data_IF_718105437574
#
_entry.id   IF_718105437574
#
_cell.length_a   1.000
_cell.length_b   1.000
_cell.length_c   1.000
_cell.angle_alpha   90.00
_cell.angle_beta   90.00
_cell.angle_gamma   90.00
#
_symmetry.space_group_name_H-M   'P 1'
#
loop_
_entity.id
_entity.type
_entity.pdbx_description
1 polymer ?
#
# COMPACT_ATOMS: atom_id res chain seq x y z
N UNK A 1 5.46 15.79 -3.81
CA UNK A 1 4.14 15.32 -4.45
C UNK A 1 3.14 16.52 -4.65
N UNK A 2 1.96 16.76 -5.13
CA UNK A 2 0.90 17.08 -5.15
C UNK A 2 -0.29 16.44 -4.55
N UNK A 3 -0.61 17.13 -3.59
CA UNK A 3 -2.15 16.59 -2.70
C UNK A 3 -3.41 17.39 -2.53
N UNK A 4 -4.42 16.92 -2.42
CA UNK A 4 -5.66 17.17 -2.06
C UNK A 4 -6.39 16.88 -1.59
N UNK A 5 -7.47 17.17 -0.99
CA UNK A 5 -9.10 16.24 -0.24
C UNK A 5 -9.59 16.00 -1.49
N UNK A 6 -9.91 14.72 -1.99
CA UNK A 6 -11.39 14.11 -2.80
C UNK A 6 -12.57 14.71 -2.98
N UNK A 7 -13.02 15.35 -3.96
CA UNK A 7 -14.04 16.56 -3.70
C UNK A 7 -15.62 15.90 -3.66
N UNK A 8 -15.22 14.11 -3.63
CA UNK A 8 -16.30 13.26 -3.68
C UNK A 8 -17.69 13.74 -4.72
N UNK A 9 -17.03 14.25 -5.63
CA UNK A 9 -18.74 14.65 -7.18
C UNK A 9 -18.84 13.25 -7.73
N UNK A 10 -19.45 12.81 -8.13
CA UNK A 10 -19.79 12.11 -8.84
C UNK A 10 -18.88 11.66 -10.37
N UNK A 11 -18.22 10.79 -10.69
CA UNK A 11 -17.16 10.76 -11.82
C UNK A 11 -16.38 9.60 -11.94
N UNK A 12 -15.19 9.78 -12.49
CA UNK A 12 -14.61 8.66 -13.05
C UNK A 12 -13.18 8.90 -12.31
N UNK A 13 -13.03 7.58 -11.64
CA UNK A 13 -11.88 7.20 -10.57
C UNK A 13 -10.70 7.97 -11.20
N UNK A 14 -10.11 7.66 -12.24
CA UNK A 14 -9.35 8.50 -13.09
C UNK A 14 -9.09 9.86 -13.20
N UNK A 15 -10.24 10.76 -12.77
CA UNK A 15 -10.36 11.85 -12.90
C UNK A 15 -9.42 12.15 -11.93
N UNK A 16 -9.41 13.68 -11.89
CA UNK A 16 -8.68 14.68 -10.70
C UNK A 16 -9.26 14.71 -9.26
N UNK A 17 -10.14 14.89 -9.71
CA UNK A 17 -11.01 14.70 -8.09
C UNK A 17 -10.87 16.01 -7.13
N UNK A 18 -10.33 17.26 -7.78
CA UNK A 18 -9.50 18.28 -7.18
C UNK A 18 -10.62 18.99 -5.68
N UNK A 19 -10.58 18.88 -4.92
CA UNK A 19 -11.06 19.68 -3.71
C UNK A 19 -10.07 20.29 -3.48
N UNK A 20 -9.83 21.00 -1.90
CA UNK A 20 -9.01 21.80 -1.55
C UNK A 20 -7.54 21.52 -1.18
N UNK A 21 -6.76 22.16 -1.24
CA UNK A 21 -5.27 21.89 -1.36
C UNK A 21 -4.53 21.21 0.11
N UNK A 22 -3.89 19.80 0.13
CA UNK A 22 -3.41 19.58 1.51
C UNK A 22 -1.96 19.80 0.92
N UNK A 23 -1.46 20.44 2.74
CA UNK A 23 0.22 19.96 2.00
C UNK A 23 0.80 19.08 2.51
N UNK A 24 2.01 18.64 1.94
CA UNK A 24 2.70 17.76 1.60
C UNK A 24 3.18 17.50 3.32
N UNK A 25 3.15 18.49 4.78
CA UNK A 25 3.33 18.39 5.86
C UNK A 25 2.18 17.06 6.68
N UNK A 26 1.06 17.18 5.57
CA UNK A 26 -0.58 16.54 6.39
C UNK A 26 -0.26 15.36 5.97
N UNK A 27 0.06 15.32 4.46
CA UNK A 27 0.38 13.74 4.24
C UNK A 27 1.45 12.88 5.17
N UNK A 28 2.67 13.68 5.08
CA UNK A 28 3.63 12.84 5.65
C UNK A 28 3.51 12.95 7.28
N UNK A 29 2.63 13.41 8.05
CA UNK A 29 2.30 13.35 9.07
C UNK A 29 1.39 11.86 9.29
N UNK A 30 0.58 11.49 8.37
CA UNK A 30 0.00 10.34 8.14
C UNK A 30 0.67 9.02 8.23
N UNK A 31 2.10 9.48 7.67
CA UNK A 31 3.25 8.70 7.93
C UNK A 31 3.68 8.23 6.33
N UNK A 32 3.05 9.04 5.19
CA UNK A 32 3.63 9.03 4.03
C UNK A 32 5.11 9.31 3.80
N UNK A 33 5.79 8.45 3.53
CA UNK A 33 7.23 9.00 3.29
C UNK A 33 7.36 8.77 1.42
N UNK A 34 7.76 10.26 1.20
CA UNK A 34 8.22 10.60 -0.49
C UNK A 34 9.79 11.21 -0.67
N UNK A 35 10.44 10.80 -1.86
CA UNK A 35 11.48 11.51 -2.25
C UNK A 35 11.51 11.42 -3.84
N UNK A 36 11.80 12.82 -4.07
CA UNK A 36 12.19 12.96 -4.93
C UNK A 36 13.71 12.57 -5.68
N UNK A 37 13.53 11.50 -6.57
CA UNK A 37 14.76 11.08 -7.29
C UNK A 37 14.98 10.83 -8.65
N UNK A 38 16.14 11.76 -9.02
CA UNK A 38 15.86 11.58 -10.50
C UNK A 38 16.48 10.18 -11.54
N UNK A 39 15.75 10.28 -12.37
CA UNK A 39 15.82 8.93 -13.35
C UNK A 39 17.60 8.42 -13.93
N UNK A 40 18.33 9.34 -13.59
CA UNK A 40 19.54 9.22 -13.60
C UNK A 40 20.46 8.74 -12.86
N UNK A 41 20.64 7.71 -12.27
CA UNK A 41 21.47 6.98 -11.12
C UNK A 41 20.38 6.67 -9.97
N UNK A 42 19.50 6.42 -10.20
CA UNK A 42 18.31 5.88 -8.94
C UNK A 42 18.57 5.08 -8.20
N UNK A 43 19.49 3.64 -8.77
CA UNK A 43 19.57 2.71 -8.26
C UNK A 43 20.28 2.66 -7.37
N UNK A 44 21.02 3.57 -6.86
CA UNK A 44 21.91 3.79 -6.03
C UNK A 44 21.49 4.21 -4.66
N UNK A 45 20.15 5.42 -5.28
CA UNK A 45 19.62 6.34 -4.20
C UNK A 45 18.25 4.85 -3.33
N UNK A 46 18.10 4.22 -4.44
CA UNK A 46 16.95 3.24 -4.28
C UNK A 46 17.52 1.76 -3.06
N UNK A 47 18.93 1.48 -3.70
CA UNK A 47 19.49 0.56 -3.23
C UNK A 47 19.96 1.32 -1.70
N UNK A 48 20.48 2.81 -1.38
CA UNK A 48 20.56 2.82 0.00
C UNK A 48 19.34 3.01 0.72
N UNK A 49 18.49 3.16 0.81
CA UNK A 49 16.67 3.02 0.87
C UNK A 49 16.78 1.79 1.43
N UNK A 50 16.86 0.78 -0.11
CA UNK A 50 16.38 -0.80 0.40
C UNK A 50 17.20 -1.13 1.80
N UNK A 51 18.53 -1.03 1.55
CA UNK A 51 19.63 -1.24 2.46
C UNK A 51 19.03 -0.97 4.19
N UNK A 52 18.41 -0.03 4.11
CA UNK A 52 18.33 1.05 5.28
C UNK A 52 16.99 0.19 6.04
N UNK A 53 16.01 -0.22 5.16
CA UNK A 53 14.53 -0.78 5.31
C UNK A 53 14.40 -2.10 5.52
N UNK A 54 15.28 -2.82 5.10
CA UNK A 54 15.67 -4.35 4.77
C UNK A 54 14.73 -5.11 3.73
N UNK A 55 14.76 -4.49 2.52
CA UNK A 55 14.35 -4.77 1.22
C UNK A 55 15.33 -5.26 0.58
N UNK A 56 15.33 -6.99 0.53
CA UNK A 56 16.12 -7.88 -0.03
C UNK A 56 15.69 -7.53 -1.80
N UNK A 57 13.94 -7.70 -2.19
CA UNK A 57 13.68 -7.98 -3.31
C UNK A 57 13.39 -6.44 -3.78
N UNK A 58 13.01 -7.01 -5.18
CA UNK A 58 12.50 -5.84 -6.17
C UNK A 58 12.18 -6.50 -7.71
N UNK A 59 11.00 -5.58 -8.30
CA UNK A 59 10.18 -5.99 -9.51
C UNK A 59 10.25 -4.52 -10.34
N UNK A 60 9.73 -4.85 -11.20
CA UNK A 60 9.18 -3.72 -12.49
C UNK A 60 7.82 -3.83 -12.94
N UNK A 61 6.98 -2.98 -12.32
CA UNK A 61 5.31 -3.61 -12.58
C UNK A 61 5.12 -2.15 -14.04
N UNK A 62 4.44 -3.15 -15.27
CA UNK A 62 3.78 -2.03 -15.80
C UNK A 62 2.43 -2.03 -16.13
N UNK A 63 2.00 -0.76 -15.68
CA UNK A 63 0.21 -0.94 -15.33
C UNK A 63 -0.32 -0.25 -16.41
N UNK A 64 -0.72 -0.78 -17.41
CA UNK A 64 -1.38 -0.04 -18.34
C UNK A 64 -1.92 -1.58 -18.95
N UNK A 65 -3.28 -1.45 -20.28
CA UNK A 65 -4.24 -2.12 -21.13
C UNK A 65 -3.10 -3.09 -21.64
N UNK A 66 -1.68 -2.48 -22.61
CA UNK A 66 -0.77 -3.40 -22.58
C UNK A 66 0.09 -4.37 -21.80
N UNK A 67 0.51 -3.54 -20.79
CA UNK A 67 1.61 -4.11 -19.76
C UNK A 67 0.83 -5.18 -18.89
N UNK A 68 -0.72 -5.20 -18.70
CA UNK A 68 -1.11 -5.85 -17.95
C UNK A 68 -1.83 -7.02 -18.74
N UNK A 69 -1.99 -6.66 -19.92
CA UNK A 69 -2.82 -7.60 -21.03
C UNK A 69 -4.44 -8.12 -20.35
N UNK A 70 -4.66 -9.40 -20.45
CA UNK A 70 -6.04 -9.95 -20.03
C UNK A 70 -6.08 -9.84 -18.40
N UNK A 71 -5.62 -9.89 -17.62
CA UNK A 71 -5.63 -8.92 -16.03
C UNK A 71 -5.94 -7.61 -15.46
N UNK A 72 -5.85 -6.82 -16.66
CA UNK A 72 -5.91 -5.64 -16.49
C UNK A 72 -6.97 -4.89 -15.82
N UNK A 73 -7.96 -5.08 -16.47
CA UNK A 73 -9.31 -4.86 -15.52
C UNK A 73 -9.69 -5.63 -14.18
N UNK A 74 -9.13 -6.85 -13.81
CA UNK A 74 -8.98 -7.36 -12.84
C UNK A 74 -8.46 -6.60 -12.03
N UNK A 75 -7.32 -6.24 -12.30
CA UNK A 75 -6.62 -5.70 -11.14
C UNK A 75 -6.49 -4.45 -11.27
N UNK A 76 -7.18 -3.40 -11.71
CA UNK A 76 -7.70 -1.98 -11.84
C UNK A 76 -8.94 -2.17 -10.76
N UNK A 77 -9.55 -2.99 -10.71
CA UNK A 77 -10.67 -3.26 -9.55
C UNK A 77 -9.82 -3.17 -8.18
N UNK A 78 -9.04 -4.04 -8.21
CA UNK A 78 -8.38 -4.67 -7.17
C UNK A 78 -7.66 -3.23 -6.33
N UNK A 79 -7.24 -2.54 -7.37
CA UNK A 79 -6.07 -1.67 -6.48
C UNK A 79 -7.03 -0.59 -6.48
N UNK A 80 -7.98 0.01 -7.06
CA UNK A 80 -8.83 0.93 -6.39
C UNK A 80 -9.80 0.40 -5.33
N UNK A 81 -10.15 -0.22 -4.83
CA UNK A 81 -10.57 -0.90 -3.89
C UNK A 81 -10.34 -0.70 -2.43
N UNK A 82 -10.49 0.18 -1.57
CA UNK A 82 -10.31 1.03 -0.69
C UNK A 82 -9.66 -0.80 0.07
N UNK A 83 -8.43 -0.69 0.83
CA UNK A 83 -7.48 -1.64 1.61
C UNK A 83 -6.62 -1.29 2.26
N UNK A 84 -6.14 -2.25 2.92
CA UNK A 84 -4.38 -1.95 3.50
C UNK A 84 -3.58 -3.16 3.04
N UNK A 85 -2.46 -2.60 4.50
CA UNK A 85 -1.05 -4.09 3.96
C UNK A 85 -1.13 -3.92 5.79
N UNK A 86 0.02 -5.12 5.72
CA UNK A 86 0.44 -5.56 7.15
C UNK A 86 2.15 -5.01 6.91
N UNK A 87 2.76 -4.73 5.28
CA UNK A 87 4.05 -4.41 5.56
C UNK A 87 3.83 -2.81 4.52
N UNK A 88 4.64 -1.99 4.90
CA UNK A 88 4.74 -0.80 3.31
C UNK A 88 4.57 -1.41 2.06
N UNK A 89 4.18 -0.21 1.64
CA UNK A 89 4.20 -0.34 0.12
C UNK A 89 4.54 0.80 -0.47
N UNK A 90 5.72 0.20 -1.37
CA UNK A 90 6.65 1.06 -1.84
C UNK A 90 6.49 0.57 -3.31
N UNK A 91 6.66 2.18 -3.69
CA UNK A 91 6.78 2.64 -5.16
C UNK A 91 7.86 3.43 -5.70
N UNK A 92 8.52 2.91 -6.79
CA UNK A 92 9.43 4.40 -6.91
C UNK A 92 9.20 4.39 -8.81
N UNK A 93 8.61 5.29 -8.89
CA UNK A 93 7.71 5.79 -10.58
C UNK A 93 8.42 6.12 -11.71
N UNK A 94 9.09 5.04 -12.62
CA UNK A 94 9.72 5.04 -13.43
C UNK A 94 9.49 5.85 -14.53
N UNK A 95 8.33 5.78 -14.80
CA UNK A 95 7.43 6.89 -15.96
C UNK A 95 5.53 6.53 -16.05
N UNK A 96 5.51 7.45 -16.21
CA UNK A 96 3.76 7.76 -16.17
C UNK A 96 3.51 7.99 -14.91
N UNK A 97 2.02 8.18 -14.38
CA UNK A 97 1.71 9.48 -13.46
C UNK A 97 0.35 8.20 -13.03
N UNK A 98 -0.17 8.34 -11.80
CA UNK A 98 -1.34 7.85 -10.89
C UNK A 98 -1.63 8.64 -9.76
N UNK A 99 -2.45 8.13 -8.91
CA UNK A 99 -3.02 8.62 -7.50
C UNK A 99 -3.01 7.85 -6.55
N UNK A 100 -2.79 8.17 -5.81
CA UNK A 100 -2.81 7.27 -4.42
C UNK A 100 -4.21 8.35 -3.38
N UNK A 101 -5.11 7.23 -2.91
CA UNK A 101 -6.06 7.88 -2.13
C UNK A 101 -5.84 7.52 -0.70
N UNK A 102 -5.79 8.30 0.02
CA UNK A 102 -5.28 7.89 1.97
C UNK A 102 -6.13 8.11 2.97
N UNK A 103 -6.45 7.60 3.56
CA UNK A 103 -7.61 7.87 4.61
C UNK A 103 -6.87 8.78 5.53
N UNK A 104 -7.48 9.88 5.58
CA UNK A 104 -6.92 11.12 6.79
C UNK A 104 -7.25 10.70 8.42
N UNK A 105 -6.45 10.24 9.38
CA UNK A 105 -7.29 10.26 10.83
C UNK A 105 -6.79 11.39 11.65
N UNK A 106 -7.71 11.70 12.16
CA UNK A 106 -9.24 10.80 12.61
C UNK A 106 -10.14 11.28 11.83
N UNK A 107 -10.37 11.86 11.12
CA UNK A 107 -11.81 12.63 10.28
C UNK A 107 -12.11 11.49 8.98
N UNK A 108 -11.08 10.75 8.65
CA UNK A 108 -11.72 9.34 7.55
C UNK A 108 -12.13 10.24 6.21
N UNK A 109 -11.27 11.30 5.72
CA UNK A 109 -11.64 11.87 5.02
C UNK A 109 -10.34 11.05 3.95
N UNK A 110 -10.83 11.62 2.78
CA UNK A 110 -9.93 11.11 1.30
C UNK A 110 -9.05 11.71 1.32
N UNK A 111 -7.34 11.74 0.98
CA UNK A 111 -6.71 12.82 0.28
C UNK A 111 -6.43 12.00 -0.94
N UNK A 112 -6.46 12.78 -1.89
CA UNK A 112 -5.38 12.17 -3.07
C UNK A 112 -4.50 12.81 -3.40
N UNK A 113 -3.29 11.95 -3.50
CA UNK A 113 -1.70 12.63 -3.95
C UNK A 113 -1.64 11.97 -5.32
N UNK A 114 -1.14 12.86 -6.09
CA UNK A 114 -0.50 12.39 -7.68
C UNK A 114 1.07 11.93 -7.70
N UNK A 115 1.37 11.03 -7.88
CA UNK A 115 2.65 10.49 -8.04
C UNK A 115 2.95 10.44 -9.91
N UNK A 116 4.60 10.83 -10.18
CA UNK A 116 4.89 10.79 -11.24
C UNK A 116 6.52 10.38 -11.15
N UNK A 117 6.73 10.19 -12.87
CA UNK A 117 8.41 10.04 -12.37
C UNK A 117 9.33 10.27 -11.56
N UNK A 118 9.87 10.07 -11.28
CA UNK A 118 11.18 10.42 -10.18
C UNK A 118 10.67 10.48 -9.25
N UNK A 119 9.03 9.86 -8.53
CA UNK A 119 8.80 9.96 -7.18
C UNK A 119 9.27 8.39 -6.58
N UNK A 120 9.49 8.42 -5.27
CA UNK A 120 9.58 7.21 -4.24
C UNK A 120 8.59 7.85 -3.87
N UNK A 121 7.46 6.49 -3.35
CA UNK A 121 7.04 7.04 -2.16
C UNK A 121 6.57 5.44 -1.42
N UNK A 122 6.26 5.81 0.08
CA UNK A 122 6.60 4.60 0.88
C UNK A 122 4.93 4.34 1.72
N UNK A 123 3.98 3.54 1.39
CA UNK A 123 2.64 4.06 2.22
C UNK A 123 2.92 3.23 3.25
N UNK A 124 2.89 3.59 4.43
CA UNK A 124 2.32 2.63 5.57
C UNK A 124 1.71 1.77 6.09
N UNK A 125 2.63 0.97 6.99
CA UNK A 125 1.89 -0.02 7.42
C UNK A 125 0.51 0.38 7.95
N UNK A 126 -0.87 -0.66 7.65
CA UNK A 126 -1.83 0.07 8.37
C UNK A 126 -2.79 0.99 7.94
N UNK A 127 -2.42 1.98 6.75
CA UNK A 127 -3.09 2.97 6.18
C UNK A 127 -4.06 2.37 5.09
N UNK A 128 -5.12 2.47 5.56
CA UNK A 128 -6.37 2.91 4.37
C UNK A 128 -6.24 3.40 3.16
N UNK A 129 -5.98 2.94 2.16
CA UNK A 129 -5.56 3.56 0.36
C UNK A 129 -6.00 2.70 -0.62
N UNK A 130 -5.93 3.23 -1.73
CA UNK A 130 -5.59 2.56 -2.97
C UNK A 130 -5.17 3.44 -3.98
N UNK A 131 -5.22 2.96 -5.19
CA UNK A 131 -4.69 3.05 -6.21
C UNK A 131 -5.20 3.23 -6.98
N UNK A 132 -5.08 4.18 -8.32
CA UNK A 132 -6.16 4.17 -9.67
C UNK A 132 -4.67 4.74 -10.47
N UNK A 133 -4.88 4.63 -11.78
CA UNK A 133 -4.50 5.40 -13.17
C UNK A 133 -4.83 6.94 -12.80
N UNK A 134 -4.56 8.21 -13.76
CA UNK A 134 -4.92 8.96 -13.96
C UNK A 134 -5.40 8.72 -15.71
N UNK A 135 -5.91 9.55 -16.14
CA UNK A 135 -6.41 10.16 -17.74
C UNK A 135 -5.38 9.93 -18.31
N UNK A 136 -3.94 9.41 -18.08
CA UNK A 136 -2.74 8.75 -19.07
C UNK A 136 -2.73 7.47 -18.97
N UNK A 137 -3.60 6.65 -18.17
CA UNK A 137 -3.66 5.07 -18.32
C UNK A 137 -2.56 4.33 -18.24
N UNK A 138 -1.35 4.56 -17.47
CA UNK A 138 -0.26 4.38 -17.95
C UNK A 138 0.61 4.84 -16.46
N UNK A 139 0.80 3.66 -15.78
CA UNK A 139 2.19 3.59 -14.96
C UNK A 139 3.11 2.68 -15.01
N UNK A 140 4.63 3.46 -14.76
CA UNK A 140 5.28 2.17 -14.61
C UNK A 140 6.39 2.36 -13.71
N UNK A 141 6.23 1.45 -12.58
CA UNK A 141 7.37 1.20 -11.37
C UNK A 141 8.10 0.65 -10.86
N UNK A 142 9.06 0.14 -10.50
CA UNK A 142 9.86 -0.23 -9.26
C UNK A 142 9.17 -0.88 -8.55
N UNK A 143 8.84 -1.67 -7.87
CA UNK A 143 8.64 -2.10 -6.51
C UNK A 143 9.24 -2.74 -6.01
N UNK A 144 9.08 -2.42 -3.69
CA UNK A 144 10.63 -3.10 -3.21
C UNK A 144 9.64 -3.56 -2.25
N UNK A 145 10.15 -4.86 -1.63
CA UNK A 145 9.16 -5.72 -0.62
C UNK A 145 10.04 -6.55 0.21
N UNK A 146 9.62 -6.82 1.37
CA UNK A 146 10.54 -7.50 1.86
C UNK A 146 10.69 -9.02 1.62
N UNK A 147 9.92 -9.68 1.99
CA UNK A 147 9.79 -11.15 1.63
C UNK A 147 8.87 -11.85 0.64
N UNK A 148 8.60 -12.68 -0.46
CA UNK A 148 7.56 -12.89 -1.27
C UNK A 148 6.27 -12.05 -0.54
N UNK A 149 6.18 -11.43 -1.80
CA UNK A 149 5.33 -10.26 -1.47
C UNK A 149 3.82 -10.90 -1.16
N UNK A 150 3.45 -11.07 -0.36
CA UNK A 150 1.61 -11.28 0.13
C UNK A 150 1.30 -9.89 -0.37
N UNK A 151 0.89 -9.75 -1.41
CA UNK A 151 0.06 -8.45 -2.60
C UNK A 151 -1.45 -8.93 -2.21
N UNK A 152 -1.50 -9.45 -0.86
CA UNK A 152 -2.93 -9.23 -0.29
C UNK A 152 -3.28 -8.06 0.26
N UNK A 153 -4.36 -7.98 -0.27
CA UNK A 153 -5.13 -6.25 -0.28
C UNK A 153 -6.30 -7.12 0.99
N UNK A 154 -6.03 -6.57 1.87
CA UNK A 154 -7.13 -6.50 2.91
C UNK A 154 -7.73 -5.35 3.22
N UNK A 155 -8.97 -5.83 2.50
CA UNK A 155 -9.98 -4.68 2.23
C UNK A 155 -10.75 -4.33 3.91
N UNK A 156 -10.82 -3.01 3.85
CA UNK A 156 -11.76 -2.56 4.49
C UNK A 156 -13.14 -3.07 5.07
N UNK A 157 -13.30 -3.72 6.38
CA UNK A 157 -14.30 -3.69 6.84
C UNK A 157 -13.97 -3.77 8.47
N UNK A 158 -15.26 -4.31 9.49
CA UNK A 158 -15.19 -4.22 10.66
C UNK A 158 -14.24 -5.28 11.27
N UNK A 159 -13.55 -6.34 10.49
CA UNK A 159 -13.00 -7.05 11.12
C UNK A 159 -11.11 -6.44 10.39
N UNK A 160 -10.74 -5.65 9.55
CA UNK A 160 -9.55 -4.96 9.68
C UNK A 160 -9.85 -3.75 10.48
N UNK A 161 -11.02 -3.48 10.88
CA UNK A 161 -10.62 -1.92 11.97
C UNK A 161 -10.01 -2.73 12.91
N UNK A 162 -10.45 -3.81 14.02
CA UNK A 162 -9.30 -4.64 14.15
C UNK A 162 -8.29 -5.13 14.57
N UNK A 163 -7.79 -5.36 13.41
CA UNK A 163 -6.26 -5.35 12.96
C UNK A 163 -5.13 -5.13 13.86
N UNK A 164 -4.36 -5.80 14.37
CA UNK A 164 -3.40 -4.93 15.03
C UNK A 164 -2.65 -3.90 14.59
N UNK A 165 -1.81 -3.95 13.41
CA UNK A 165 -1.25 -3.32 12.34
C UNK A 165 -2.25 -2.15 12.23
N UNK A 166 -3.63 -2.19 11.89
CA UNK A 166 -4.65 -0.98 11.65
C UNK A 166 -4.48 -0.23 12.90
N UNK A 167 -4.75 -1.09 14.08
CA UNK A 167 -4.89 -0.42 15.41
C UNK A 167 -3.66 0.29 16.03
N UNK A 168 -2.23 -0.05 15.82
CA UNK A 168 -0.96 0.52 16.08
C UNK A 168 -0.95 1.60 14.90
N UNK A 169 -1.28 1.53 13.52
CA UNK A 169 -1.54 2.80 13.08
C UNK A 169 -1.89 3.90 13.14
N UNK A 170 -2.94 3.93 13.82
CA UNK A 170 -4.18 4.77 14.17
C UNK A 170 -3.28 4.95 15.53
N UNK A 171 -3.17 4.37 16.49
CA UNK A 171 -2.61 5.09 17.98
C UNK A 171 -1.36 5.48 17.51
N UNK A 172 -0.37 5.29 16.68
CA UNK A 172 1.04 6.08 16.97
C UNK A 172 0.36 7.33 15.76
N UNK A 173 -0.44 7.49 14.85
CA UNK A 173 -1.03 8.76 13.96
C UNK A 173 -1.51 9.90 14.92
N UNK A 174 -2.37 9.21 15.65
CA UNK A 174 -3.44 9.77 17.07
C UNK A 174 -1.83 10.75 17.84
N UNK A 175 -1.08 10.14 18.25
CA UNK A 175 0.00 10.78 19.17
C UNK A 175 0.66 11.94 18.50
N UNK A 176 1.14 11.54 17.15
CA UNK A 176 2.01 12.80 16.20
C UNK A 176 0.85 13.97 16.17
N UNK A 177 -0.74 13.70 15.85
CA UNK A 177 -1.52 14.76 16.13
C UNK A 177 -2.21 15.51 17.26
N UNK A 178 -0.83 14.80 18.60
CA UNK A 178 -1.10 15.19 19.99
C UNK A 178 -2.93 14.84 20.16
N UNK A 179 -3.12 14.02 19.90
CA UNK A 179 -4.83 13.42 20.45
C UNK A 179 -4.13 12.21 21.32
N UNK A 180 -4.69 12.22 22.45
CA UNK A 180 -4.60 10.95 23.40
C UNK A 180 -5.15 9.16 23.12
N UNK A 181 -4.31 9.02 23.28
CA UNK A 181 -4.45 7.57 23.04
C UNK A 181 -4.67 6.76 24.46
N UNK A 182 -5.80 6.63 24.87
CA UNK A 182 -6.18 6.05 25.96
C UNK A 182 -5.23 3.82 26.12
N UNK A 183 -5.58 4.06 27.76
CA UNK A 183 -4.81 2.79 28.17
C UNK A 183 -5.75 1.42 27.39
N UNK A 184 -6.75 1.70 26.67
CA UNK A 184 -7.70 0.80 26.34
C UNK A 184 -7.57 0.41 25.28
N UNK A 185 -7.14 1.58 24.13
CA UNK A 185 -6.57 1.74 22.92
C UNK A 185 -5.33 0.38 22.60
N UNK A 186 -4.87 0.74 23.60
CA UNK A 186 -2.66 0.36 23.72
C UNK A 186 -3.06 -1.26 24.37
N UNK A 187 -4.36 -1.44 25.10
CA UNK A 187 -4.34 -3.06 25.00
C UNK A 187 -5.15 -3.42 24.05
N UNK A 188 -6.03 -2.68 23.37
CA UNK A 188 -6.56 -3.25 22.28
C UNK A 188 -5.45 -4.11 20.77
N UNK A 189 -4.21 -2.86 20.76
CA UNK A 189 -3.34 -3.25 19.63
C UNK A 189 -2.58 -4.51 20.48
N UNK A 190 -2.37 -4.64 22.04
CA UNK A 190 -1.79 -5.72 22.38
C UNK A 190 -2.07 -6.79 22.23
N UNK A 191 -3.72 -6.81 22.28
CA UNK A 191 -4.52 -8.37 22.26
C UNK A 191 -4.61 -8.38 21.05
N UNK A 192 -4.72 -7.57 19.61
CA UNK A 192 -4.96 -8.01 18.35
C UNK A 192 -3.09 -8.61 17.91
N UNK A 193 -2.30 -8.26 18.52
CA UNK A 193 -0.90 -8.71 17.73
C UNK A 193 -1.17 -10.75 18.75
N UNK A 194 -1.65 -10.49 19.76
CA UNK A 194 -1.84 -12.04 20.20
C UNK A 194 -2.55 -12.41 19.99
N UNK A 195 -3.39 -12.36 19.12
CA UNK A 195 -4.42 -12.85 18.75
C UNK A 195 -4.40 -13.50 16.91
N UNK A 196 -3.60 -12.21 16.57
CA UNK A 196 -2.57 -12.73 15.24
C UNK A 196 -1.53 -13.75 15.24
N UNK A 197 -0.91 -13.16 16.26
CA UNK A 197 -0.05 -14.17 16.23
C UNK A 197 -0.35 -16.08 16.70
N UNK A 198 -1.68 -15.86 17.69
CA UNK A 198 -2.08 -17.66 17.82
C UNK A 198 -2.86 -17.91 16.19
N UNK A 199 -3.14 -17.43 15.52
CA UNK A 199 -3.79 -17.26 14.16
C UNK A 199 -2.76 -17.73 13.27
N UNK A 200 -1.93 -17.17 12.78
CA UNK A 200 -0.83 -17.19 12.27
C UNK A 200 0.04 -18.47 12.52
N UNK A 201 0.38 -18.50 13.86
CA UNK A 201 1.52 -19.52 14.65
C UNK A 201 0.32 -21.14 14.61
N UNK A 202 -0.90 -20.61 14.60
CA UNK A 202 -1.71 -22.39 14.17
C UNK A 202 -1.58 -22.45 12.73
N UNK A 203 -1.77 -21.89 11.83
CA UNK A 203 -0.97 -21.56 10.51
C UNK A 203 0.13 -22.39 10.32
N UNK A 204 1.05 -22.30 10.52
CA UNK A 204 2.17 -22.76 10.67
C UNK A 204 2.33 -24.12 11.04
N UNK A 205 1.71 -24.25 12.19
CA UNK A 205 1.66 -25.69 12.92
C UNK A 205 0.60 -26.49 12.22
N UNK A 206 -0.43 -25.99 11.10
CA UNK A 206 -0.97 -26.89 10.03
C UNK A 206 -0.42 -27.48 8.80
N UNK A 207 1.08 -27.23 8.37
CA UNK A 207 1.53 -27.75 7.18
C UNK A 207 2.30 -28.90 7.36
N UNK A 208 0.84 -29.81 7.83
CA UNK A 208 1.15 -31.80 7.37
C UNK A 208 0.19 -32.12 7.00
N UNK A 209 -0.42 -31.55 5.70
CA UNK A 209 -1.87 -31.71 4.54
C UNK A 209 -1.47 -31.08 3.10
N UNK A 210 -0.34 -31.16 2.73
CA UNK A 210 -0.27 -30.86 1.29
C UNK A 210 0.96 -32.13 0.61
N UNK A 211 0.52 -33.17 1.07
CA UNK A 211 1.74 -34.10 0.30
C UNK A 211 0.61 -34.40 -1.12
N UNK A 212 0.77 -34.31 -2.38
CA UNK A 212 -0.10 -34.73 -3.22
C UNK A 212 -0.73 -33.63 -4.11
N UNK A 213 -0.16 -33.13 -4.65
CA UNK A 213 0.36 -33.15 -6.59
C UNK A 213 1.56 -32.91 -6.94
N UNK A 214 2.78 -33.34 -6.82
CA UNK A 214 3.72 -33.83 -7.58
C UNK A 214 3.75 -34.86 -7.74
N UNK A 215 3.55 -35.70 -9.18
CA UNK A 215 3.25 -36.89 -10.20
C UNK A 215 1.82 -37.27 -10.88
N UNK A 216 1.37 -36.39 -11.59
CA UNK A 216 1.31 -36.48 -13.43
C UNK A 216 1.98 -35.54 -14.07
N UNK A 217 2.80 -36.05 -14.50
CA UNK A 217 3.61 -35.58 -16.11
C UNK A 217 4.69 -36.59 -16.32
N UNK A 218 3.84 -37.45 -17.17
CA UNK A 218 4.75 -38.32 -18.11
C UNK A 218 4.36 -38.20 -19.13
N UNK A 219 4.71 -37.85 -20.30
CA UNK A 219 4.89 -38.57 -21.99
C UNK A 219 5.21 -36.53 -22.38
N UNK A 220 6.39 -36.56 -22.80
CA UNK A 220 6.77 -36.16 -24.15
C UNK A 220 8.37 -35.94 -23.95
N UNK A 221 8.67 -37.24 -24.74
CA UNK A 221 9.97 -37.97 -24.60
C UNK A 221 10.00 -39.46 -24.31
#
# INVERSE_FOLDING_TARGET
MRAWYFDNKPGHQKLAHMGEHVPNEVVYQLGIKHWKIPLDGHEKVIDEIAKERDYPNRDIINISKEGLGEIYDEKMVYFFQEHMHEDEEIRYILDGTGYYDIRETPTDNWIRFQVEAEDLVIIPVGIYHRFTLDEGDYIKSVRLFRADPKWVYLYRSKEMDVNPYRLEYVNETKEKFGLPVTEEEKAAVKEAFERHKAENGKAALGWGQWIWCWITWRSYA
#
